data_IF_682814303075
#
_entry.id   IF_682814303075
#
_cell.length_a   1.000
_cell.length_b   1.000
_cell.length_c   1.000
_cell.angle_alpha   90.00
_cell.angle_beta   90.00
_cell.angle_gamma   90.00
#
_symmetry.space_group_name_H-M   'P 1'
#
loop_
_entity.id
_entity.type
_entity.pdbx_description
1 polymer ?
#
# COMPACT_ATOMS: atom_id res chain seq x y z
N UNK A 1 11.57 10.14 -6.46
CA UNK A 1 12.15 9.49 -4.94
C UNK A 1 11.58 10.11 -4.10
N UNK A 2 11.40 9.13 -3.19
CA UNK A 2 10.68 9.53 -1.92
C UNK A 2 11.81 9.94 -0.76
N UNK A 3 11.48 11.03 0.08
CA UNK A 3 12.36 11.54 0.87
C UNK A 3 11.89 12.12 2.22
N UNK A 4 12.66 12.79 3.12
CA UNK A 4 12.00 12.66 4.66
C UNK A 4 12.08 14.17 4.30
N UNK A 5 10.74 14.29 4.76
CA UNK A 5 9.97 15.97 4.64
C UNK A 5 10.59 16.46 6.01
N UNK A 6 10.28 15.78 6.93
CA UNK A 6 10.65 16.59 8.94
C UNK A 6 10.57 14.84 9.24
N UNK A 7 11.01 14.95 10.88
CA UNK A 7 11.16 14.37 11.57
C UNK A 7 11.10 14.71 13.09
N UNK A 8 10.28 14.18 14.20
CA UNK A 8 10.04 13.99 15.39
C UNK A 8 11.25 13.10 16.38
N UNK A 9 10.74 13.22 17.34
CA UNK A 9 11.41 12.53 18.60
C UNK A 9 10.91 10.99 18.15
N UNK A 10 9.50 10.40 17.42
CA UNK A 10 8.78 9.44 17.52
C UNK A 10 8.73 8.97 16.27
N UNK A 11 8.68 9.96 15.17
CA UNK A 11 8.82 9.58 13.99
C UNK A 11 9.30 10.34 12.49
N UNK A 12 9.11 9.89 11.61
CA UNK A 12 9.47 10.66 10.74
C UNK A 12 8.33 10.41 9.63
N UNK A 13 8.87 11.77 8.57
CA UNK A 13 7.16 11.83 7.60
C UNK A 13 8.26 11.65 6.29
N UNK A 14 8.03 10.93 5.39
CA UNK A 14 8.32 10.87 3.83
C UNK A 14 7.46 11.24 3.07
N UNK A 15 7.65 12.21 1.51
CA UNK A 15 6.71 12.57 0.34
C UNK A 15 7.77 11.37 -0.62
N UNK A 16 6.88 11.04 -1.53
CA UNK A 16 7.35 10.17 -2.66
C UNK A 16 6.06 8.88 -2.52
N UNK A 17 6.60 8.27 -3.60
CA UNK A 17 5.81 6.97 -3.98
C UNK A 17 6.52 6.15 -2.76
N UNK A 18 5.65 5.43 -1.91
CA UNK A 18 5.76 4.36 -1.10
C UNK A 18 5.81 3.27 -0.79
N UNK A 19 5.78 2.69 -2.37
CA UNK A 19 5.90 1.20 -2.41
C UNK A 19 7.25 1.37 -2.56
N UNK A 20 7.81 2.35 -3.43
CA UNK A 20 9.67 2.36 -3.58
C UNK A 20 10.76 2.51 -2.40
N UNK A 21 9.59 3.35 -1.93
CA UNK A 21 10.24 3.90 -0.25
C UNK A 21 10.29 2.02 0.34
N UNK A 22 9.24 1.56 0.44
CA UNK A 22 9.48 0.26 1.53
C UNK A 22 9.77 -0.34 0.92
N UNK A 23 9.84 -0.83 -0.61
CA UNK A 23 11.00 -1.63 -1.15
C UNK A 23 12.47 -1.49 -1.04
N UNK A 24 13.13 -0.60 -1.01
CA UNK A 24 14.04 0.15 -1.07
C UNK A 24 14.79 0.54 0.35
N UNK A 25 14.27 1.37 0.57
CA UNK A 25 14.78 2.24 2.02
C UNK A 25 14.31 1.64 3.18
N UNK A 26 13.29 1.14 3.75
CA UNK A 26 12.58 1.05 5.28
C UNK A 26 12.48 -0.52 5.22
N UNK A 27 12.53 -1.67 3.68
CA UNK A 27 12.88 -2.94 3.73
C UNK A 27 14.11 -3.08 4.08
N UNK A 28 15.30 -1.80 3.88
CA UNK A 28 16.38 -2.55 4.53
C UNK A 28 16.99 -2.26 5.94
N UNK A 29 16.64 -0.88 6.20
CA UNK A 29 16.61 -0.87 7.77
C UNK A 29 15.29 -1.28 8.68
N UNK A 30 14.53 -1.92 8.44
CA UNK A 30 12.88 -2.01 9.20
C UNK A 30 12.62 -3.61 8.82
N UNK A 31 13.15 -3.90 8.59
CA UNK A 31 12.78 -5.79 8.23
C UNK A 31 12.28 -6.25 9.30
N UNK A 32 11.27 -6.89 9.47
CA UNK A 32 10.72 -7.46 10.56
C UNK A 32 10.45 -6.65 12.20
N UNK A 33 10.29 -5.41 11.76
CA UNK A 33 10.76 -4.40 13.03
C UNK A 33 8.56 -3.74 13.28
N UNK A 34 7.97 -3.36 12.23
CA UNK A 34 7.22 -3.27 12.20
C UNK A 34 6.04 -3.39 12.87
N UNK A 35 4.98 -3.14 14.24
CA UNK A 35 4.14 -4.05 15.11
C UNK A 35 2.86 -3.65 14.34
N UNK A 36 2.60 -2.87 13.31
CA UNK A 36 1.27 -2.31 12.95
C UNK A 36 1.66 -1.20 11.64
N UNK A 37 0.95 -1.80 10.57
CA UNK A 37 0.99 -1.15 9.41
C UNK A 37 -0.41 -0.71 8.81
N UNK A 38 -1.03 0.73 8.77
CA UNK A 38 -2.04 1.29 8.36
C UNK A 38 -2.23 1.47 6.79
N UNK A 39 -2.73 1.15 6.20
CA UNK A 39 -2.88 1.64 4.34
C UNK A 39 -4.50 2.07 4.52
N UNK A 40 -4.61 3.29 3.21
CA UNK A 40 -5.54 3.16 2.29
C UNK A 40 -4.88 3.38 0.70
N UNK A 41 -4.33 2.02 0.49
CA UNK A 41 -3.93 2.08 -1.22
C UNK A 41 -5.05 2.38 -1.62
N UNK A 42 -4.84 2.98 -3.16
CA UNK A 42 -5.56 3.65 -3.95
C UNK A 42 -6.41 2.20 -4.65
N UNK A 43 -8.06 2.25 -4.88
CA UNK A 43 -8.86 0.86 -5.34
C UNK A 43 -8.92 1.29 -6.88
N UNK A 44 -9.54 0.26 -7.27
CA UNK A 44 -10.23 0.46 -8.69
C UNK A 44 -11.49 1.53 -8.78
N UNK A 45 -10.90 2.52 -9.37
CA UNK A 45 -11.97 3.36 -10.08
C UNK A 45 -12.11 3.47 -11.28
N UNK A 46 -13.17 3.81 -11.47
CA UNK A 46 -13.84 4.00 -12.85
C UNK A 46 -12.79 5.19 -13.87
N UNK A 47 -12.64 5.99 -13.15
CA UNK A 47 -11.65 7.72 -13.19
C UNK A 47 -10.88 7.10 -12.48
N UNK A 48 -9.16 7.17 -13.81
CA UNK A 48 -7.79 7.46 -12.81
C UNK A 48 -7.70 8.73 -12.10
N UNK A 49 -7.00 8.41 -11.47
CA UNK A 49 -7.17 9.55 -10.10
C UNK A 49 -5.08 9.56 -11.12
N UNK A 50 -5.19 11.15 -10.64
CA UNK A 50 -3.51 11.84 -10.96
C UNK A 50 -2.53 11.29 -9.94
N UNK A 51 -2.84 10.36 -8.66
CA UNK A 51 -1.79 9.27 -8.07
C UNK A 51 -2.02 8.38 -8.47
N UNK A 52 -2.37 7.32 -9.66
CA UNK A 52 -2.30 6.34 -10.56
C UNK A 52 -2.97 5.45 -9.98
N UNK A 53 -4.38 5.32 -10.08
CA UNK A 53 -5.06 4.51 -9.24
C UNK A 53 -5.00 3.97 -10.99
N UNK A 54 -5.13 2.11 -10.89
CA UNK A 54 -4.87 1.37 -11.90
C UNK A 54 -6.23 0.48 -11.88
N UNK A 55 -6.38 -0.25 -12.84
CA UNK A 55 -8.04 -0.88 -13.23
C UNK A 55 -7.57 -2.55 -13.70
N UNK A 56 -8.35 -3.01 -13.32
CA UNK A 56 -8.67 -4.25 -14.17
C UNK A 56 -7.59 -5.15 -13.53
N UNK A 57 -6.77 -6.11 -14.18
CA UNK A 57 -5.66 -6.83 -14.11
C UNK A 57 -4.30 -6.44 -13.42
N UNK A 58 -4.28 -5.15 -14.14
CA UNK A 58 -3.19 -4.57 -13.86
C UNK A 58 -3.10 -3.82 -12.17
N UNK A 59 -4.59 -3.54 -11.70
CA UNK A 59 -4.74 -3.22 -10.41
C UNK A 59 -4.72 -4.47 -9.47
N UNK A 60 -4.95 -5.66 -10.13
CA UNK A 60 -4.86 -6.35 -9.37
C UNK A 60 -3.37 -7.44 -8.90
N UNK A 61 -2.89 -7.24 -10.17
CA UNK A 61 -0.97 -7.54 -10.10
C UNK A 61 -0.29 -6.07 -9.17
N UNK A 62 -0.40 -4.83 -9.24
CA UNK A 62 -0.25 -4.26 -8.55
C UNK A 62 -0.50 -4.51 -7.05
N UNK A 63 -1.80 -4.84 -6.47
CA UNK A 63 -1.73 -4.87 -4.94
C UNK A 63 -1.19 -6.27 -4.65
N UNK A 64 -1.25 -7.32 -5.39
CA UNK A 64 -0.76 -8.43 -4.90
C UNK A 64 0.83 -8.68 -4.65
N UNK A 65 1.65 -7.53 -5.59
CA UNK A 65 2.91 -7.53 -5.41
C UNK A 65 3.21 -6.71 -4.17
N UNK A 66 2.09 -6.03 -3.16
CA UNK A 66 2.43 -5.51 -2.04
C UNK A 66 2.29 -6.41 -0.64
N UNK A 67 2.18 -7.84 -1.06
CA UNK A 67 2.14 -8.50 -0.10
C UNK A 67 3.62 -9.32 0.42
N UNK A 68 4.54 -9.55 -0.37
CA UNK A 68 6.16 -9.77 -0.09
C UNK A 68 6.22 -8.22 1.31
N UNK A 69 6.18 -7.51 0.49
CA UNK A 69 6.74 -5.80 1.04
C UNK A 69 6.32 -5.78 2.70
N UNK A 70 5.14 -5.92 2.66
CA UNK A 70 4.51 -5.35 3.95
C UNK A 70 4.30 -6.91 4.83
N UNK A 71 4.55 -8.12 4.41
CA UNK A 71 5.22 -9.43 4.84
C UNK A 71 6.20 -9.28 5.77
N UNK A 72 7.41 -8.63 4.83
CA UNK A 72 8.81 -8.33 5.50
C UNK A 72 8.96 -7.43 6.43
N UNK A 73 8.59 -6.71 6.17
CA UNK A 73 8.10 -5.27 6.86
C UNK A 73 7.51 -5.47 8.79
N UNK A 74 6.48 -6.70 8.76
CA UNK A 74 5.92 -6.86 9.57
C UNK A 74 6.87 -7.39 10.86
N UNK A 75 6.44 -7.22 12.17
CA UNK A 75 7.33 -8.28 13.29
C UNK A 75 6.50 -9.95 13.22
N UNK A 76 6.71 -10.54 13.70
CA UNK A 76 6.07 -12.12 13.99
C UNK A 76 4.95 -11.70 14.14
N UNK A 77 4.25 -10.98 15.49
CA UNK A 77 3.13 -10.25 16.18
C UNK A 77 2.40 -9.21 15.15
N UNK A 78 2.72 -9.23 14.20
CA UNK A 78 2.71 -7.73 13.83
C UNK A 78 1.13 -7.67 12.78
N UNK A 79 0.88 -6.47 13.34
CA UNK A 79 -0.78 -6.27 12.48
C UNK A 79 -1.09 -5.53 10.84
N UNK A 80 -1.38 -5.82 9.69
CA UNK A 80 -1.71 -5.00 8.80
C UNK A 80 -3.30 -4.75 8.65
N UNK A 81 -3.62 -3.57 8.62
CA UNK A 81 -4.79 -2.82 8.12
C UNK A 81 -5.19 -2.41 7.30
N UNK A 82 -5.61 -3.14 6.11
CA UNK A 82 -6.06 -2.21 5.42
C UNK A 82 -7.70 -1.80 4.89
N UNK A 83 -7.59 -0.55 4.59
CA UNK A 83 -9.04 0.06 4.00
C UNK A 83 -9.16 0.44 2.70
N UNK A 84 -10.04 -0.83 2.28
CA UNK A 84 -10.33 -0.52 1.12
C UNK A 84 -12.04 -0.28 0.43
N UNK A 85 -12.51 0.49 -0.50
CA UNK A 85 -13.63 0.15 -0.90
C UNK A 85 -13.82 -0.41 -2.00
N UNK A 86 -15.32 -0.74 -2.77
CA UNK A 86 -15.55 -1.61 -3.78
C UNK A 86 -15.44 0.09 -4.76
N UNK A 87 -15.36 -0.66 -5.81
CA UNK A 87 -15.68 0.99 -7.10
C UNK A 87 -16.64 0.15 -8.14
N UNK A 88 -17.06 0.66 -8.71
CA UNK A 88 -18.25 0.22 -9.71
C UNK A 88 -17.40 0.13 -11.08
N UNK A 89 -17.63 -0.47 -11.77
CA UNK A 89 -17.80 -1.22 -13.57
C UNK A 89 -19.16 -0.60 -14.25
N UNK A 90 -19.28 -0.51 -15.02
CA UNK A 90 -20.54 -0.45 -16.08
C UNK A 90 -21.36 -1.48 -15.63
N UNK A 91 -22.70 -1.35 -14.84
CA UNK A 91 -23.47 -2.27 -14.67
C UNK A 91 -22.96 -2.91 -13.32
N UNK A 92 -21.72 -3.12 -12.87
CA UNK A 92 -21.85 -3.40 -11.50
C UNK A 92 -20.72 -3.12 -10.65
N UNK A 93 -20.38 -3.55 -9.45
CA UNK A 93 -19.45 -3.16 -8.08
C UNK A 93 -18.39 -4.13 -8.80
N UNK A 94 -16.99 -3.51 -8.15
CA UNK A 94 -15.51 -4.14 -8.77
C UNK A 94 -15.79 -4.42 -7.06
N UNK A 95 -15.27 -5.63 -6.72
CA UNK A 95 -15.22 -6.34 -5.44
C UNK A 95 -13.17 -6.40 -5.54
N UNK A 96 -13.43 -5.20 -4.58
CA UNK A 96 -11.91 -4.54 -4.39
C UNK A 96 -11.29 -6.29 -3.04
N UNK A 97 -12.64 -6.43 -2.25
CA UNK A 97 -11.83 -7.28 -1.54
C UNK A 97 -11.78 -8.95 -1.68
N UNK A 98 -12.10 -8.91 -3.09
CA UNK A 98 -11.60 -10.28 -3.59
C UNK A 98 -9.66 -10.63 -3.56
N UNK A 99 -9.62 -9.05 -4.04
CA UNK A 99 -8.26 -8.77 -4.15
C UNK A 99 -7.10 -9.02 -2.82
N UNK A 100 -8.03 -9.08 -1.47
CA UNK A 100 -7.49 -9.84 -0.29
C UNK A 100 -6.34 -10.61 -0.12
N UNK A 101 -7.14 -11.64 -0.83
CA UNK A 101 -7.46 -13.81 -0.96
C UNK A 101 -5.86 -14.06 -1.57
#
# INVERSE_FOLDING_TARGET
MAKELYRTQYGEMFVGDSVNLFDSYLRSIYKGKFNLIITSPPFPLNNKKQYGNFQGGEYFEWFVNLAPIFSELLSEDGSLVIELGNAWEPGRPVQSLLHLE
#
